data_IF_242773771588
#
_entry.id   IF_242773771588
#
_cell.length_a   1.000
_cell.length_b   1.000
_cell.length_c   1.000
_cell.angle_alpha   90.00
_cell.angle_beta   90.00
_cell.angle_gamma   90.00
#
_symmetry.space_group_name_H-M   'P 1'
#
loop_
_entity.id
_entity.type
_entity.pdbx_description
1 polymer ?
#
# COMPACT_ATOMS: atom_id res chain seq x y z
N UNK A 1 23.21 -6.36 18.80
CA UNK A 1 22.01 -7.41 18.54
C UNK A 1 20.57 -6.74 18.15
N UNK A 2 20.34 -5.75 18.71
CA UNK A 2 18.85 -5.33 17.99
C UNK A 2 19.10 -4.14 17.15
N UNK A 3 20.26 -3.49 17.10
CA UNK A 3 20.88 -2.29 15.86
C UNK A 3 21.22 -2.96 14.70
N UNK A 4 21.68 -4.03 14.68
CA UNK A 4 21.62 -5.05 13.32
C UNK A 4 20.65 -5.38 12.67
N UNK A 5 19.50 -6.20 13.46
CA UNK A 5 18.44 -6.32 13.32
C UNK A 5 17.68 -5.11 12.83
N UNK A 6 17.77 -3.97 13.01
CA UNK A 6 17.16 -3.08 12.25
C UNK A 6 17.78 -2.49 11.10
N UNK A 7 19.10 -2.51 11.45
CA UNK A 7 19.88 -2.06 9.92
C UNK A 7 19.75 -2.48 8.94
N UNK A 8 19.55 -4.32 9.18
CA UNK A 8 19.22 -5.50 8.06
C UNK A 8 17.76 -4.96 7.70
N UNK A 9 16.94 -5.05 8.74
CA UNK A 9 15.22 -4.54 8.03
C UNK A 9 15.12 -3.65 6.88
N UNK A 10 15.89 -2.43 7.67
CA UNK A 10 16.13 -1.19 6.75
C UNK A 10 16.24 -1.86 4.88
N UNK A 11 17.53 -2.30 5.16
CA UNK A 11 18.32 -2.65 3.73
C UNK A 11 17.50 -3.26 3.27
N UNK A 12 16.59 -4.58 4.05
CA UNK A 12 15.42 -5.60 3.37
C UNK A 12 14.32 -4.68 2.87
N UNK A 13 13.10 -3.94 2.80
CA UNK A 13 12.20 -3.29 2.71
C UNK A 13 12.70 -2.55 1.53
N UNK A 14 13.85 -1.68 1.18
CA UNK A 14 13.74 -0.72 0.47
C UNK A 14 14.35 -1.84 -1.15
N UNK A 15 15.04 -2.35 -0.53
CA UNK A 15 15.57 -3.74 -1.53
C UNK A 15 14.85 -4.70 -1.94
N UNK A 16 13.46 -5.09 -1.36
CA UNK A 16 12.38 -5.45 -1.46
C UNK A 16 11.56 -5.23 -2.32
N UNK A 17 11.30 -4.18 -2.29
CA UNK A 17 10.43 -2.51 -3.45
C UNK A 17 11.47 -2.74 -4.46
N UNK A 18 12.98 -2.26 -4.48
CA UNK A 18 13.27 -2.65 -5.79
C UNK A 18 13.23 -3.54 -6.39
N UNK A 19 13.44 -4.48 -5.91
CA UNK A 19 13.40 -6.12 -6.75
C UNK A 19 11.90 -6.05 -7.14
N UNK A 20 10.99 -5.57 -6.71
CA UNK A 20 9.42 -5.81 -6.75
C UNK A 20 9.05 -5.16 -7.75
N UNK A 21 9.75 -3.60 -7.90
CA UNK A 21 9.65 -2.94 -9.31
C UNK A 21 10.16 -3.12 -10.51
N UNK A 22 11.14 -4.05 -10.12
CA UNK A 22 11.92 -4.39 -11.51
C UNK A 22 11.52 -5.77 -11.77
N UNK A 23 10.45 -6.69 -10.98
CA UNK A 23 10.05 -8.01 -10.98
C UNK A 23 9.78 -8.75 -12.42
N UNK A 24 9.08 -7.59 -12.83
CA UNK A 24 8.57 -7.93 -14.09
C UNK A 24 10.10 -7.76 -15.54
N UNK A 25 10.96 -7.03 -15.59
CA UNK A 25 11.98 -6.97 -16.29
C UNK A 25 12.89 -8.77 -15.86
N UNK A 26 13.36 -8.07 -14.66
CA UNK A 26 13.90 -9.81 -14.47
C UNK A 26 13.20 -10.92 -14.37
N UNK A 27 11.64 -11.23 -14.54
CA UNK A 27 11.04 -12.59 -14.78
C UNK A 27 11.06 -12.65 -16.27
N UNK A 28 11.07 -11.26 -17.24
CA UNK A 28 10.90 -11.61 -18.53
C UNK A 28 12.39 -12.18 -18.88
N UNK A 29 13.41 -11.20 -18.43
CA UNK A 29 15.10 -11.52 -18.83
C UNK A 29 15.58 -13.07 -18.19
N UNK A 30 15.01 -13.65 -16.97
CA UNK A 30 15.21 -14.98 -16.56
C UNK A 30 14.93 -16.24 -17.63
N UNK A 31 15.91 -16.99 -16.86
CA UNK A 31 16.33 -18.33 -17.48
C UNK A 31 15.11 -19.35 -16.98
N UNK A 32 14.54 -20.56 -17.45
CA UNK A 32 13.46 -20.89 -17.21
C UNK A 32 13.22 -21.17 -15.76
N UNK A 33 14.38 -21.86 -15.37
CA UNK A 33 14.66 -22.25 -13.75
C UNK A 33 14.67 -21.54 -12.23
N UNK A 34 15.13 -20.23 -13.14
CA UNK A 34 15.09 -19.01 -12.07
C UNK A 34 13.54 -18.01 -12.39
N UNK A 35 13.31 -18.42 -13.24
CA UNK A 35 11.91 -17.85 -13.89
C UNK A 35 10.63 -18.52 -13.03
N UNK A 36 10.85 -20.08 -12.95
CA UNK A 36 9.92 -20.82 -11.62
C UNK A 36 10.66 -20.99 -10.25
N UNK A 37 11.66 -20.50 -9.75
CA UNK A 37 11.82 -19.86 -8.13
C UNK A 37 11.25 -19.02 -8.37
N UNK A 38 11.13 -17.77 -8.76
CA UNK A 38 10.89 -16.34 -8.95
C UNK A 38 9.51 -16.47 -8.59
N UNK A 39 8.20 -17.19 -9.46
CA UNK A 39 7.34 -17.69 -9.49
C UNK A 39 6.73 -18.05 -8.29
N UNK A 40 7.37 -19.18 -7.61
CA UNK A 40 7.32 -20.35 -6.27
C UNK A 40 7.33 -19.27 -5.10
N UNK A 41 8.04 -17.97 -5.07
CA UNK A 41 8.75 -17.11 -4.04
C UNK A 41 7.19 -16.06 -3.88
N UNK A 42 6.74 -15.78 -5.07
CA UNK A 42 5.73 -14.77 -4.54
C UNK A 42 4.69 -15.68 -4.97
N UNK A 43 4.30 -16.46 -5.12
CA UNK A 43 2.76 -17.18 -5.34
C UNK A 43 2.90 -18.65 -4.57
N UNK A 44 2.56 -18.71 -3.07
CA UNK A 44 3.39 -20.02 -2.70
C UNK A 44 2.32 -20.89 -2.53
N UNK A 45 1.74 -20.96 -2.93
CA UNK A 45 0.36 -21.81 -3.50
C UNK A 45 -0.27 -22.07 -4.90
N UNK A 46 0.82 -22.36 -5.62
CA UNK A 46 0.45 -22.17 -7.21
C UNK A 46 -0.06 -24.32 -7.36
N UNK A 47 -1.81 -24.32 -7.88
CA UNK A 47 -1.58 -25.42 -8.80
C UNK A 47 -2.30 -25.48 -10.19
N UNK A 48 -1.69 -26.41 -10.96
CA UNK A 48 -1.75 -26.13 -12.41
C UNK A 48 -3.19 -27.32 -12.61
N UNK A 49 -3.69 -26.32 -13.10
CA UNK A 49 -5.31 -27.14 -13.22
C UNK A 49 -5.44 -27.50 -14.44
N UNK A 50 -5.37 -28.36 -15.42
CA UNK A 50 -4.76 -28.51 -16.55
C UNK A 50 -4.14 -27.30 -17.77
N UNK A 51 -4.66 -26.28 -18.10
CA UNK A 51 -3.55 -25.48 -18.32
C UNK A 51 -3.49 -24.11 -18.12
N UNK A 52 -4.58 -24.04 -17.03
CA UNK A 52 -4.30 -22.95 -16.32
C UNK A 52 -3.87 -22.96 -14.92
N UNK A 53 -2.85 -21.69 -14.72
CA UNK A 53 -2.44 -22.06 -13.28
C UNK A 53 -3.52 -21.28 -12.09
N UNK A 54 -3.88 -21.98 -10.99
CA UNK A 54 -4.93 -21.18 -10.38
C UNK A 54 -3.69 -21.15 -9.20
N UNK A 55 -4.05 -19.86 -8.25
CA UNK A 55 -3.43 -20.00 -6.86
C UNK A 55 -4.53 -19.34 -5.75
N UNK A 56 -4.39 -19.63 -4.68
CA UNK A 56 -5.09 -19.83 -3.62
C UNK A 56 -5.02 -18.69 -2.79
N UNK A 57 -5.59 -17.40 -1.86
CA UNK A 57 -4.68 -15.92 -1.30
C UNK A 57 -5.18 -16.55 -0.33
N UNK A 58 -3.87 -16.90 0.72
CA UNK A 58 -4.01 -16.94 2.12
C UNK A 58 -3.97 -15.66 2.52
N UNK A 59 -4.44 -16.20 3.71
CA UNK A 59 -4.22 -15.03 4.85
C UNK A 59 -2.65 -14.88 4.94
N UNK A 60 -2.15 -13.23 5.33
CA UNK A 60 -2.72 -11.83 5.52
C UNK A 60 -3.05 -11.40 4.06
N UNK A 61 -2.67 -11.68 3.03
CA UNK A 61 -2.77 -11.45 1.22
C UNK A 61 -4.16 -11.25 0.85
N UNK A 62 -5.32 -12.45 1.90
CA UNK A 62 -6.70 -12.17 1.56
C UNK A 62 -7.19 -10.78 1.49
N UNK A 63 -6.70 -10.39 2.39
CA UNK A 63 -7.18 -8.97 3.21
C UNK A 63 -6.83 -7.56 2.41
N UNK A 64 -5.36 -7.94 2.25
CA UNK A 64 -5.47 -6.38 1.10
C UNK A 64 -5.47 -6.78 0.08
N UNK A 65 -5.94 -7.64 -0.91
CA UNK A 65 -6.71 -8.05 -2.09
C UNK A 65 -8.01 -7.45 -1.77
N UNK A 66 -9.10 -7.94 -0.76
CA UNK A 66 -10.13 -7.54 -0.36
C UNK A 66 -10.95 -6.40 -0.12
N UNK A 67 -9.42 -5.83 0.50
CA UNK A 67 -9.54 -4.14 0.62
C UNK A 67 -8.91 -3.15 -0.95
N UNK A 68 -8.19 -3.85 -1.48
CA UNK A 68 -7.47 -3.11 -2.42
C UNK A 68 -8.21 -2.00 -3.46
N UNK A 69 -9.71 -2.58 -4.08
CA UNK A 69 -10.84 -2.32 -4.48
C UNK A 69 -11.70 -1.44 -3.16
N UNK A 70 -11.62 -1.18 -2.53
CA UNK A 70 -12.33 -0.45 -1.66
C UNK A 70 -11.23 1.11 -1.34
N UNK A 71 -11.36 1.91 -2.10
CA UNK A 71 -10.67 3.58 -1.95
C UNK A 71 -11.42 4.22 -1.26
N UNK A 72 -12.23 3.46 -0.14
CA UNK A 72 -13.01 4.24 0.77
C UNK A 72 -12.05 5.24 1.74
N UNK A 73 -10.88 4.77 1.80
CA UNK A 73 -9.85 5.38 2.53
C UNK A 73 -9.15 6.55 1.79
N UNK A 74 -9.22 6.55 0.44
CA UNK A 74 -8.56 7.56 -0.13
C UNK A 74 -10.11 8.74 -0.23
N UNK A 75 -11.20 8.17 -0.49
CA UNK A 75 -12.12 9.69 -0.10
C UNK A 75 -11.71 10.29 1.26
N UNK A 76 -11.59 9.53 2.18
CA UNK A 76 -11.46 10.22 3.99
C UNK A 76 -10.37 10.90 3.71
N UNK A 77 -9.38 10.26 3.17
CA UNK A 77 -7.93 11.56 3.22
C UNK A 77 -8.06 12.35 1.85
N UNK A 78 -8.83 12.80 0.81
CA UNK A 78 -9.00 13.93 0.51
C UNK A 78 -10.49 14.79 1.00
N UNK A 79 -11.08 13.90 1.47
CA UNK A 79 -12.31 14.78 2.59
C UNK A 79 -11.38 15.81 3.86
N UNK A 80 -10.33 14.71 4.18
CA UNK A 80 -9.65 15.86 5.71
C UNK A 80 -8.85 16.53 5.14
N UNK A 81 -8.03 16.31 3.59
CA UNK A 81 -7.44 17.16 3.01
C UNK A 81 -7.88 18.19 2.53
N UNK A 82 -9.12 18.64 2.01
CA UNK A 82 -9.65 19.53 1.20
C UNK A 82 -10.38 20.31 2.64
N UNK A 83 -10.81 19.59 3.36
CA UNK A 83 -11.38 19.81 4.85
C UNK A 83 -10.21 21.34 5.90
N UNK A 84 -8.47 20.63 5.92
CA UNK A 84 -7.73 21.24 6.40
C UNK A 84 -7.46 22.37 5.38
N UNK A 85 -7.36 22.32 3.81
CA UNK A 85 -7.30 22.98 3.03
C UNK A 85 -7.54 24.44 3.01
N UNK A 86 -9.14 23.97 2.86
CA UNK A 86 -10.61 25.53 3.14
C UNK A 86 -10.23 26.19 4.35
N UNK A 87 -9.97 25.19 6.01
CA UNK A 87 -9.32 25.63 7.08
C UNK A 87 -8.38 26.74 7.05
N UNK A 88 -7.13 26.09 6.33
CA UNK A 88 -5.73 26.89 6.05
C UNK A 88 -5.81 27.96 5.31
N UNK A 89 -6.88 28.30 4.64
CA UNK A 89 -7.07 29.40 3.12
C UNK A 89 -8.36 30.48 3.87
N UNK A 90 -9.25 30.15 4.85
CA UNK A 90 -10.03 30.94 5.58
C UNK A 90 -9.52 31.35 6.37
N UNK A 91 -8.12 30.93 7.62
CA UNK A 91 -7.62 31.62 7.92
C UNK A 91 -6.44 32.86 7.89
N UNK A 92 -6.36 32.18 6.61
CA UNK A 92 -5.26 33.34 6.10
C UNK A 92 -6.16 34.68 5.26
N UNK A 93 -7.41 34.34 5.24
CA UNK A 93 -8.18 35.73 4.54
C UNK A 93 -9.31 36.07 5.84
N UNK A 94 -9.09 35.56 6.69
CA UNK A 94 -10.05 35.49 8.05
C UNK A 94 -9.65 35.20 9.07
N UNK A 95 -8.73 35.80 10.45
CA UNK A 95 -8.04 34.91 11.13
C UNK A 95 -9.67 34.34 12.29
N UNK A 96 -10.61 35.28 12.78
CA UNK A 96 -11.59 35.06 13.68
C UNK A 96 -12.68 34.67 12.91
N UNK A 97 -12.41 33.72 12.30
CA UNK A 97 -13.79 33.45 11.65
C UNK A 97 -14.20 31.75 12.34
N UNK A 98 -13.25 31.18 13.28
CA UNK A 98 -13.30 30.02 13.42
C UNK A 98 -14.24 30.15 15.06
N UNK A 99 -14.11 30.90 15.89
CA UNK A 99 -14.43 31.12 16.81
C UNK A 99 -16.41 30.86 16.60
N UNK A 100 -16.65 31.22 15.80
CA UNK A 100 -18.24 31.55 16.01
C UNK A 100 -18.77 29.80 15.38
N UNK A 101 -17.83 29.17 14.50
CA UNK A 101 -18.68 28.20 14.24
C UNK A 101 -18.66 27.12 15.25
N UNK A 102 -17.56 26.91 16.04
CA UNK A 102 -17.37 25.69 17.04
C UNK A 102 -18.55 25.99 18.45
N UNK A 103 -19.35 26.94 18.45
CA UNK A 103 -20.00 27.22 19.21
C UNK A 103 -21.29 26.69 18.99
N UNK A 104 -21.56 26.74 17.35
CA UNK A 104 -22.60 26.18 16.82
C UNK A 104 -22.76 24.14 16.17
N UNK A 105 -21.57 23.81 17.12
CA UNK A 105 -21.84 22.67 16.68
C UNK A 105 -22.01 21.90 18.15
N UNK A 106 -21.60 22.15 19.54
CA UNK A 106 -21.56 21.82 20.42
C UNK A 106 -22.90 22.24 21.71
N UNK A 107 -23.83 22.29 20.80
CA UNK A 107 -25.36 22.76 21.12
C UNK A 107 -26.81 21.29 20.77
#
# INVERSE_FOLDING_TARGET
>A
MLQEAEDNYYITAKYLLELANRAYDLFVGSEIEERRQLIKLVLQNIRVDGKTVRYDVVKPFDTVIKYADHFDWLRLVDYVGTYFKSILTNKIDNPFSLSINLALITK
#
